data_IF_163395468565
#
_entry.id   IF_163395468565
#
_cell.length_a   1.000
_cell.length_b   1.000
_cell.length_c   1.000
_cell.angle_alpha   90.00
_cell.angle_beta   90.00
_cell.angle_gamma   90.00
#
_symmetry.space_group_name_H-M   'P 1'
#
loop_
_entity.id
_entity.type
_entity.pdbx_description
1 polymer ?
#
# COMPACT_ATOMS: atom_id res chain seq x y z
N UNK A 1 -10.40 -17.32 15.38
CA UNK A 1 -10.03 -15.99 15.10
C UNK A 1 -8.67 -15.47 15.64
N UNK A 2 -7.42 -15.26 14.58
CA UNK A 2 -6.23 -14.90 15.42
C UNK A 2 -4.64 -15.91 15.86
N UNK A 3 -4.89 -17.25 15.03
CA UNK A 3 -4.46 -17.96 15.18
C UNK A 3 -2.43 -17.41 15.20
N UNK A 4 -2.89 -16.74 14.21
CA UNK A 4 -1.29 -16.47 13.78
C UNK A 4 -0.42 -15.54 14.89
N UNK A 5 -0.90 -15.31 16.13
CA UNK A 5 -0.41 -13.60 16.94
C UNK A 5 0.22 -14.87 17.51
N UNK A 6 1.71 -13.88 18.43
CA UNK A 6 2.46 -14.88 19.32
C UNK A 6 1.95 -14.85 20.37
N UNK A 7 2.08 -15.85 21.66
CA UNK A 7 1.69 -15.75 22.72
C UNK A 7 2.44 -14.52 23.11
N UNK A 8 1.20 -13.74 24.54
CA UNK A 8 2.17 -12.83 24.83
C UNK A 8 1.74 -11.16 24.19
N UNK A 9 1.11 -11.44 22.84
CA UNK A 9 1.24 -9.78 22.45
C UNK A 9 0.18 -9.14 22.78
N UNK A 10 0.06 -7.83 23.88
CA UNK A 10 -1.26 -7.35 23.69
C UNK A 10 -2.28 -6.86 22.46
N UNK A 11 -3.46 -7.30 22.63
CA UNK A 11 -4.29 -8.00 22.13
C UNK A 11 -5.22 -6.83 21.03
N UNK A 12 -4.47 -5.76 21.52
CA UNK A 12 -4.88 -4.61 20.52
C UNK A 12 -3.28 -4.56 19.62
N UNK A 13 -2.15 -4.39 20.30
CA UNK A 13 -1.11 -4.54 18.47
C UNK A 13 -2.06 -5.48 17.20
N UNK A 14 -1.88 -6.71 18.27
CA UNK A 14 -2.19 -8.10 17.23
C UNK A 14 -3.95 -7.87 16.55
N UNK A 15 -4.60 -7.11 16.44
CA UNK A 15 -5.64 -6.46 16.18
C UNK A 15 -5.38 -5.27 15.04
N UNK A 16 -4.64 -4.68 15.10
CA UNK A 16 -3.97 -3.66 14.38
C UNK A 16 -3.17 -4.08 13.21
N UNK A 17 -2.07 -5.04 13.72
CA UNK A 17 -1.30 -6.16 12.46
C UNK A 17 -2.23 -6.65 11.83
N UNK A 18 -2.77 -7.31 12.14
CA UNK A 18 -4.18 -8.36 11.47
C UNK A 18 -5.03 -7.14 10.79
N UNK A 19 -5.37 -6.16 10.74
CA UNK A 19 -5.83 -4.96 9.99
C UNK A 19 -4.87 -4.93 8.95
N UNK A 20 -3.68 -4.54 9.41
CA UNK A 20 -3.04 -3.60 8.48
C UNK A 20 -2.49 -4.88 6.96
N UNK A 21 -2.74 -6.30 7.52
CA UNK A 21 -1.80 -7.43 6.02
C UNK A 21 -3.23 -6.77 4.84
N UNK A 22 -3.90 -7.05 5.35
CA UNK A 22 -4.83 -7.31 3.69
C UNK A 22 -5.03 -5.90 3.02
N UNK A 23 -4.95 -5.32 3.31
CA UNK A 23 -4.78 -3.60 2.66
C UNK A 23 -3.27 -3.49 1.91
N UNK A 24 -2.13 -4.36 3.10
CA UNK A 24 -1.05 -4.10 2.33
C UNK A 24 -0.72 -4.93 1.40
N UNK A 25 -1.04 -6.10 1.25
CA UNK A 25 -1.02 -7.40 0.43
C UNK A 25 -1.57 -7.03 -0.88
N UNK A 26 -2.92 -6.21 -0.48
CA UNK A 26 -3.75 -5.71 -2.17
C UNK A 26 -2.57 -4.75 -2.58
N UNK A 27 -2.22 -3.69 -1.91
CA UNK A 27 -1.07 -2.19 -2.51
C UNK A 27 0.54 -3.09 -2.88
N UNK A 28 0.78 -4.15 -2.49
CA UNK A 28 1.83 -4.66 -2.81
C UNK A 28 1.82 -5.93 -3.82
N UNK A 29 0.60 -6.34 -4.63
CA UNK A 29 0.03 -7.04 -5.37
C UNK A 29 -0.01 -6.22 -6.61
N UNK A 30 -0.61 -5.17 -6.28
CA UNK A 30 -0.94 -4.11 -7.27
C UNK A 30 0.78 -3.76 -8.12
N UNK A 31 1.13 -3.43 -7.13
CA UNK A 31 2.66 -2.38 -7.61
C UNK A 31 3.48 -3.45 -8.10
N UNK A 32 3.23 -4.53 -7.52
CA UNK A 32 4.34 -6.09 -8.21
C UNK A 32 3.78 -6.06 -9.92
N UNK A 33 2.47 -6.54 -9.94
CA UNK A 33 1.80 -6.65 -11.00
C UNK A 33 1.81 -5.82 -11.93
N UNK A 34 1.59 -4.40 -11.62
CA UNK A 34 2.21 -3.20 -12.42
C UNK A 34 2.87 -2.67 -13.35
N UNK A 35 4.23 -3.41 -12.25
CA UNK A 35 5.90 -2.84 -12.55
C UNK A 35 6.13 -4.30 -13.13
N UNK A 36 5.43 -5.35 -13.77
CA UNK A 36 5.84 -6.95 -14.10
C UNK A 36 4.85 -6.80 -15.85
N UNK A 37 3.46 -5.79 -15.56
CA UNK A 37 3.19 -5.60 -16.91
C UNK A 37 4.11 -4.83 -18.12
N UNK A 38 4.63 -3.32 -17.39
CA UNK A 38 5.82 -2.43 -17.43
C UNK A 38 6.82 -2.98 -18.36
N UNK A 39 7.16 -3.98 -17.75
CA UNK A 39 8.33 -5.03 -18.07
C UNK A 39 7.91 -5.50 -19.40
N UNK A 40 7.26 -6.42 -19.47
CA UNK A 40 6.68 -7.17 -19.92
C UNK A 40 6.27 -7.40 -21.31
N UNK A 41 5.39 -6.09 -21.22
CA UNK A 41 4.68 -4.83 -22.24
C UNK A 41 4.76 -4.13 -22.96
N UNK A 42 6.04 -3.33 -21.89
CA UNK A 42 6.49 -1.85 -22.66
C UNK A 42 7.40 -2.03 -23.52
N UNK A 43 7.47 -2.72 -24.21
CA UNK A 43 8.49 -2.56 -25.50
C UNK A 43 8.25 -1.61 -26.75
N UNK A 44 8.95 -0.54 -26.73
CA UNK A 44 8.85 0.64 -27.62
C UNK A 44 8.13 1.95 -26.95
N UNK A 45 7.17 1.94 -25.34
CA UNK A 45 6.02 2.61 -25.12
C UNK A 45 6.30 2.68 -23.61
N UNK A 46 7.16 2.09 -23.14
CA UNK A 46 6.68 1.76 -21.34
C UNK A 46 6.45 3.29 -20.58
N UNK A 47 6.27 4.26 -21.49
CA UNK A 47 5.69 6.07 -20.49
C UNK A 47 4.91 5.83 -20.69
N UNK A 48 4.28 5.65 -21.89
CA UNK A 48 2.46 5.83 -22.20
C UNK A 48 1.79 4.84 -21.44
N UNK A 49 2.11 3.20 -21.32
CA UNK A 49 1.90 2.23 -20.62
C UNK A 49 1.72 2.46 -19.10
N UNK A 50 2.87 3.17 -18.43
CA UNK A 50 3.02 3.83 -16.99
C UNK A 50 1.98 5.02 -16.88
N UNK A 51 2.00 5.55 -17.44
CA UNK A 51 0.53 6.84 -17.34
C UNK A 51 -0.66 6.22 -17.26
N UNK A 52 -0.83 5.02 -17.98
CA UNK A 52 -2.48 4.28 -18.29
C UNK A 52 -2.50 3.67 -16.26
N UNK A 53 -1.49 3.64 -15.70
CA UNK A 53 -1.55 3.02 -14.75
C UNK A 53 -1.95 3.92 -13.29
N UNK A 54 -1.70 5.34 -13.70
CA UNK A 54 -1.91 6.60 -12.88
C UNK A 54 -2.96 7.07 -12.02
N UNK A 55 -4.34 6.74 -12.97
CA UNK A 55 -5.60 6.50 -12.38
C UNK A 55 -5.75 5.48 -10.90
N UNK A 56 -5.33 4.47 -11.30
CA UNK A 56 -5.06 2.93 -10.49
C UNK A 56 -4.02 3.07 -9.30
N UNK A 57 -3.19 3.57 -9.38
CA UNK A 57 -2.15 4.24 -8.36
C UNK A 57 -2.57 5.02 -7.56
N UNK A 58 -3.61 5.79 -7.71
CA UNK A 58 -4.23 7.21 -7.08
C UNK A 58 -5.28 6.09 -5.94
N UNK A 59 -5.75 4.85 -6.68
CA UNK A 59 -7.44 5.00 -6.32
C UNK A 59 -7.26 3.21 -5.09
N UNK A 60 -5.70 2.66 -5.95
CA UNK A 60 -5.93 1.05 -5.08
C UNK A 60 -4.65 1.18 -3.32
N UNK A 61 -4.49 2.66 -3.04
CA UNK A 61 -4.03 3.22 -1.62
C UNK A 61 -4.98 3.73 -0.73
N UNK A 62 -6.23 4.08 -1.45
CA UNK A 62 -7.58 4.65 -0.95
C UNK A 62 -8.43 3.37 -0.63
N UNK A 63 -8.30 2.28 -1.37
CA UNK A 63 -8.82 0.81 -0.98
C UNK A 63 -8.25 0.06 -0.19
N UNK A 64 -6.34 -0.01 -0.07
CA UNK A 64 -5.91 -0.43 0.73
C UNK A 64 -6.07 -0.01 2.18
N UNK A 65 -6.52 1.54 2.26
CA UNK A 65 -6.86 1.94 3.69
C UNK A 65 -7.99 1.58 4.16
N UNK A 66 -9.29 1.57 3.05
CA UNK A 66 -10.67 1.19 3.49
C UNK A 66 -10.82 -0.20 3.66
N UNK A 67 -10.11 -1.02 3.29
CA UNK A 67 -9.78 -2.58 2.90
C UNK A 67 -9.48 -2.87 4.62
N UNK A 68 -7.83 -2.27 5.32
CA UNK A 68 -7.92 -3.03 6.46
C UNK A 68 -9.00 -1.88 7.42
N UNK A 69 -9.32 -0.93 7.44
CA UNK A 69 -10.22 -0.35 8.42
C UNK A 69 -11.25 -1.20 8.51
N UNK A 70 -11.95 -1.30 7.33
CA UNK A 70 -13.10 -2.44 7.39
C UNK A 70 -13.07 -3.77 8.87
N UNK A 71 -11.49 -4.37 8.04
CA UNK A 71 -10.96 -5.62 8.91
C UNK A 71 -10.79 -4.91 10.50
N UNK A 72 -10.47 -3.94 10.74
CA UNK A 72 -10.53 -3.22 11.72
C UNK A 72 -11.76 -3.59 12.89
N UNK A 73 -12.79 -2.77 12.16
CA UNK A 73 -14.02 -2.96 12.51
C UNK A 73 -14.27 -4.54 12.59
N UNK A 74 -14.20 -4.97 12.34
CA UNK A 74 -15.01 -6.48 11.93
C UNK A 74 -14.37 -7.15 13.02
N UNK A 75 -12.60 -6.89 13.62
CA UNK A 75 -12.15 -7.76 14.57
C UNK A 75 -12.51 -7.49 15.71
N UNK A 76 -12.87 -6.10 15.91
CA UNK A 76 -13.02 -5.54 17.17
C UNK A 76 -14.67 -5.37 17.43
N UNK A 77 -15.48 -5.51 16.34
CA UNK A 77 -17.29 -5.35 16.83
C UNK A 77 -17.30 -4.36 17.10
N UNK A 78 -16.11 -3.17 17.59
CA UNK A 78 -17.04 -1.62 17.99
C UNK A 78 -16.53 -0.80 16.72
N UNK A 79 -17.10 0.25 16.21
CA UNK A 79 -17.49 1.16 16.03
C UNK A 79 -15.77 2.45 15.76
N UNK A 80 -15.40 2.51 14.98
CA UNK A 80 -13.79 3.23 15.36
C UNK A 80 -14.05 4.99 15.16
N UNK A 81 -13.25 5.32 15.73
CA UNK A 81 -12.90 6.93 15.63
C UNK A 81 -12.44 7.38 14.23
N UNK A 82 -12.67 8.35 13.04
CA UNK A 82 -12.60 8.67 12.04
C UNK A 82 -10.79 8.53 11.98
N UNK A 83 -9.90 9.03 13.09
CA UNK A 83 -8.47 8.97 13.48
C UNK A 83 -8.32 7.67 13.59
N UNK A 84 -8.80 6.50 14.18
CA UNK A 84 -8.27 5.14 14.11
C UNK A 84 -8.49 4.75 13.00
N UNK A 85 -9.32 4.91 11.93
CA UNK A 85 -9.28 5.01 10.90
C UNK A 85 -8.43 5.02 9.84
N UNK A 86 -8.02 6.47 9.97
CA UNK A 86 -7.25 7.62 9.55
C UNK A 86 -5.85 6.84 9.26
N UNK A 87 -5.79 6.80 10.53
CA UNK A 87 -4.27 5.57 11.89
C UNK A 87 -3.74 4.48 10.86
N UNK A 88 -5.38 3.39 10.68
CA UNK A 88 -4.70 2.20 10.49
C UNK A 88 -4.69 1.94 8.71
N UNK A 89 -5.63 2.83 7.62
CA UNK A 89 -5.32 2.93 6.61
C UNK A 89 -3.96 3.94 6.06
N UNK A 90 -3.59 5.20 6.97
CA UNK A 90 -1.85 5.72 6.90
C UNK A 90 -0.71 4.03 6.76
N UNK A 91 -1.30 3.16 8.02
CA UNK A 91 -0.16 2.45 8.33
C UNK A 91 -0.02 1.39 7.24
N UNK A 92 -1.60 1.40 6.23
CA UNK A 92 -1.71 0.12 5.48
C UNK A 92 -1.33 0.17 4.69
N UNK A 93 -1.24 1.95 4.02
CA UNK A 93 -0.80 1.97 2.93
C UNK A 93 0.76 2.54 2.50
N UNK A 94 2.01 2.82 4.36
CA UNK A 94 2.81 2.54 4.77
C UNK A 94 3.71 1.13 4.13
N UNK A 95 3.23 0.31 4.73
CA UNK A 95 3.53 -0.79 4.88
C UNK A 95 3.81 -1.50 3.66
N UNK A 96 2.47 -1.59 2.75
CA UNK A 96 2.53 -2.18 1.30
C UNK A 96 3.02 -1.12 0.86
N UNK A 97 3.58 -0.05 0.55
CA UNK A 97 3.97 0.61 -0.11
C UNK A 97 5.64 0.68 -0.45
N UNK A 98 6.08 0.51 1.04
CA UNK A 98 7.40 0.15 1.28
C UNK A 98 8.03 -0.66 1.43
N UNK A 99 6.86 -1.79 1.30
CA UNK A 99 7.50 -3.48 1.02
C UNK A 99 7.91 -3.23 -0.55
N UNK A 100 6.43 -2.83 -1.21
CA UNK A 100 6.89 -2.79 -2.74
C UNK A 100 8.05 -2.05 -3.00
N UNK A 101 8.21 -1.03 -2.72
CA UNK A 101 9.58 0.01 -2.91
C UNK A 101 11.11 -1.25 -2.68
N UNK A 102 10.89 -1.64 -1.67
CA UNK A 102 12.28 -2.39 -1.20
C UNK A 102 12.11 -3.76 -2.38
N UNK A 103 10.96 -4.78 -2.27
CA UNK A 103 10.74 -5.32 -3.53
C UNK A 103 11.23 -4.69 -5.11
N UNK A 104 10.71 -4.03 -5.27
CA UNK A 104 11.02 -3.43 -7.00
C UNK A 104 12.45 -2.41 -7.17
N UNK A 105 13.48 -2.20 -5.86
CA UNK A 105 14.58 -1.28 -6.09
C UNK A 105 15.70 -3.13 -5.76
N UNK A 106 14.98 -4.12 -5.20
CA UNK A 106 15.85 -5.19 -5.50
C UNK A 106 15.71 -5.63 -6.99
N UNK A 107 14.64 -6.04 -7.16
CA UNK A 107 14.59 -6.85 -8.62
C UNK A 107 15.15 -5.55 -9.58
N UNK A 108 14.85 -4.30 -9.58
CA UNK A 108 15.46 -3.23 -10.72
C UNK A 108 17.64 -3.34 -10.42
N UNK A 109 17.84 -3.59 -9.52
CA UNK A 109 19.44 -4.08 -9.09
C UNK A 109 20.00 -5.37 -10.03
N UNK A 110 18.97 -6.15 -10.69
CA UNK A 110 19.05 -7.69 -10.91
C UNK A 110 18.99 -7.63 -12.23
N UNK A 111 17.86 -6.43 -12.72
CA UNK A 111 17.74 -6.08 -14.26
C UNK A 111 18.14 -5.20 -14.96
N UNK A 112 19.50 -5.38 -15.06
CA UNK A 112 20.35 -4.12 -15.71
C UNK A 112 19.70 -3.64 -16.89
N UNK A 113 18.81 -3.82 -17.61
CA UNK A 113 18.39 -4.04 -18.87
C UNK A 113 17.29 -3.18 -19.33
N UNK A 114 16.42 -2.36 -18.06
CA UNK A 114 14.95 -1.61 -18.25
C UNK A 114 15.40 -0.02 -17.63
N UNK A 115 14.37 0.52 -18.39
CA UNK A 115 14.38 1.83 -18.52
C UNK A 115 14.22 2.37 -16.86
N UNK A 116 13.41 1.56 -16.53
CA UNK A 116 13.21 1.56 -14.97
C UNK A 116 15.07 1.25 -14.30
N UNK A 117 15.30 0.33 -14.27
CA UNK A 117 16.80 -0.21 -14.12
C UNK A 117 17.64 1.09 -13.95
N UNK A 118 17.73 1.72 -15.25
CA UNK A 118 18.81 2.78 -15.54
C UNK A 118 18.68 4.25 -14.76
N UNK A 119 17.06 4.40 -14.28
CA UNK A 119 16.59 5.65 -13.77
C UNK A 119 16.68 5.79 -12.23
N UNK A 120 17.09 4.25 -11.68
CA UNK A 120 17.33 4.04 -10.61
C UNK A 120 18.55 3.58 -9.37
N UNK A 121 19.91 4.09 -10.58
CA UNK A 121 21.45 3.80 -10.14
C UNK A 121 22.09 4.42 -8.95
N UNK A 122 21.11 5.84 -9.01
CA UNK A 122 21.63 6.79 -8.05
C UNK A 122 21.22 6.88 -6.33
N UNK A 123 21.76 8.09 -5.55
CA UNK A 123 21.27 8.11 -3.69
C UNK A 123 20.14 9.00 -4.19
N UNK A 124 19.67 9.52 -5.46
CA UNK A 124 18.32 10.14 -5.46
C UNK A 124 17.15 9.76 -5.68
N UNK A 125 17.51 8.04 -6.02
CA UNK A 125 16.30 6.94 -5.65
C UNK A 125 15.26 6.76 -4.76
N UNK A 126 16.59 7.13 -3.28
CA UNK A 126 15.81 6.96 -2.29
C UNK A 126 14.87 8.02 -1.84
N UNK A 127 15.59 9.24 -2.28
CA UNK A 127 15.20 10.61 -1.76
C UNK A 127 13.53 10.58 -2.74
N UNK A 128 13.90 10.32 -4.33
CA UNK A 128 12.44 10.31 -4.86
C UNK A 128 11.29 8.87 -4.60
N UNK A 129 11.68 7.89 -3.97
CA UNK A 129 10.87 7.15 -3.28
C UNK A 129 9.92 7.79 -1.75
N UNK A 130 10.59 8.68 -1.44
CA UNK A 130 9.97 8.83 0.09
C UNK A 130 8.38 9.95 -0.21
N UNK A 131 8.30 10.33 -1.10
CA UNK A 131 7.51 10.70 -1.77
C UNK A 131 6.11 10.05 -2.09
N UNK A 132 6.37 9.42 -2.94
CA UNK A 132 6.03 7.91 -3.31
C UNK A 132 5.21 7.53 -1.80
N UNK A 133 5.97 7.28 -0.88
CA UNK A 133 5.93 6.27 0.04
C UNK A 133 4.66 7.41 1.04
N UNK A 134 5.26 8.49 1.01
CA UNK A 134 4.23 9.39 1.67
C UNK A 134 2.90 9.45 0.74
N UNK A 135 2.65 9.71 -0.58
CA UNK A 135 1.47 10.17 -1.12
C UNK A 135 0.79 8.84 -0.76
N UNK A 136 0.95 7.44 -0.71
CA UNK A 136 1.02 6.47 -0.41
C UNK A 136 -0.05 6.25 0.81
N UNK A 137 0.59 6.54 1.60
CA UNK A 137 -0.11 6.92 2.95
C UNK A 137 -0.56 7.79 3.44
N UNK A 138 -0.80 8.97 2.55
CA UNK A 138 -1.79 9.64 2.95
C UNK A 138 -3.20 9.73 1.87
N UNK A 139 -3.31 9.18 1.26
CA UNK A 139 -4.32 8.17 0.25
C UNK A 139 -4.81 7.02 1.07
N UNK A 140 -4.54 5.77 1.94
CA UNK A 140 -4.38 5.72 2.63
C UNK A 140 -5.47 5.84 3.82
N UNK A 141 -4.55 6.66 4.31
CA UNK A 141 -5.32 7.68 5.39
C UNK A 141 -6.70 7.84 5.29
N UNK A 142 -6.82 8.90 3.93
CA UNK A 142 -7.75 8.78 3.02
C UNK A 142 -9.34 8.50 2.92
N UNK A 143 -8.89 6.70 2.53
CA UNK A 143 -9.65 5.88 2.25
C UNK A 143 -10.11 5.41 3.74
N UNK A 144 -9.55 5.21 4.44
CA UNK A 144 -9.66 4.67 6.36
C UNK A 144 -10.31 5.59 6.66
N UNK A 145 -10.09 7.20 6.48
CA UNK A 145 -11.06 8.23 7.26
C UNK A 145 -12.58 8.07 6.47
N UNK A 146 -12.83 8.07 5.37
CA UNK A 146 -13.77 7.99 4.67
C UNK A 146 -14.64 7.19 4.79
N UNK A 147 -14.22 5.60 5.17
CA UNK A 147 -14.94 4.09 4.91
C UNK A 147 -15.67 4.62 6.60
N UNK A 148 -14.93 5.01 7.85
CA UNK A 148 -15.50 5.56 9.16
C UNK A 148 -16.39 6.33 9.01
N UNK A 149 -16.22 7.27 8.06
CA UNK A 149 -17.34 8.37 8.08
C UNK A 149 -18.32 7.70 7.55
N UNK A 150 -18.59 6.84 6.11
CA UNK A 150 -19.79 6.56 5.27
C UNK A 150 -20.51 5.31 6.98
N UNK A 151 -19.70 4.94 7.31
CA UNK A 151 -20.42 4.05 8.36
C UNK A 151 -21.25 4.41 9.13
N UNK A 152 -20.89 5.41 9.81
CA UNK A 152 -21.34 5.94 10.74
C UNK A 152 -22.47 7.32 10.22
N UNK A 153 -23.06 7.37 8.98
CA UNK A 153 -23.94 8.26 8.49
C UNK A 153 -24.90 7.62 7.73
N UNK A 154 -24.43 6.11 7.89
CA UNK A 154 -25.38 4.97 7.20
C UNK A 154 -26.01 4.09 8.56
#
# INVERSE_FOLDING_TARGET
MLSFVPKGMPRSIAEYLAALLPGSILLFAFFVAAEVAVIFLGEGNGNLLALSFLPVICIMPILSGVVSTLVLEKVRNKQLSVKRGAMVGAAAGFVGAFVSVILLSAVALFADKYAFGSALTGVFFYVALLPIIAVETVLGALGGAAVVKVIKEA
#
